data_IF_754840401643
#
_entry.id   IF_754840401643
#
_cell.length_a   1.000
_cell.length_b   1.000
_cell.length_c   1.000
_cell.angle_alpha   90.00
_cell.angle_beta   90.00
_cell.angle_gamma   90.00
#
_symmetry.space_group_name_H-M   'P 1'
#
loop_
_entity.id
_entity.type
_entity.pdbx_description
1 polymer ?
#
# COMPACT_ATOMS: atom_id res chain seq x y z
N UNK A 1 -8.75 26.81 5.78
CA UNK A 1 -8.43 26.58 5.89
C UNK A 1 -8.26 25.95 5.86
N UNK A 2 -8.30 26.77 5.98
CA UNK A 2 -8.16 25.87 5.73
C UNK A 2 -8.52 25.77 5.39
N UNK A 3 -8.24 25.49 5.68
CA UNK A 3 -8.05 25.00 5.52
C UNK A 3 -7.87 24.28 5.38
N UNK A 4 -7.63 24.50 5.43
CA UNK A 4 -7.29 23.59 4.89
C UNK A 4 -7.26 23.25 4.62
N UNK A 5 -6.60 23.04 4.74
CA UNK A 5 -6.16 22.87 4.80
C UNK A 5 -5.95 21.80 5.58
N UNK A 6 -6.19 21.84 5.09
CA UNK A 6 -6.43 20.74 5.80
C UNK A 6 -5.17 20.21 5.84
N UNK A 7 -4.99 19.91 6.00
CA UNK A 7 -4.36 18.76 5.97
C UNK A 7 -5.24 17.92 5.58
N UNK A 8 -5.04 17.98 5.13
CA UNK A 8 -5.42 16.91 4.93
C UNK A 8 -5.26 15.80 5.06
N UNK A 9 -5.46 15.61 5.77
CA UNK A 9 -5.30 14.17 5.69
C UNK A 9 -5.17 14.10 4.50
N UNK A 10 -3.98 14.02 4.04
CA UNK A 10 -3.31 13.52 2.47
C UNK A 10 -3.49 12.12 2.82
N UNK A 11 -3.92 11.99 1.21
CA UNK A 11 -4.04 10.63 0.95
C UNK A 11 -2.57 9.86 1.56
N UNK A 12 -3.27 8.45 1.88
CA UNK A 12 -2.05 7.92 2.54
C UNK A 12 -0.86 7.52 1.65
N UNK A 13 0.59 7.30 2.03
CA UNK A 13 1.60 7.14 1.03
C UNK A 13 1.62 5.82 0.62
N UNK A 14 1.10 4.98 1.31
CA UNK A 14 1.01 3.37 0.83
C UNK A 14 -0.18 2.93 0.50
N UNK A 15 -0.03 2.22 -0.24
CA UNK A 15 -1.74 1.75 -1.32
C UNK A 15 -0.65 -0.16 -1.14
N UNK A 16 -1.98 -0.41 -0.43
CA UNK A 16 -1.66 -2.05 -0.73
C UNK A 16 -2.89 -2.93 -1.28
N UNK A 17 -2.52 -3.37 -2.40
CA UNK A 17 -3.68 -4.02 -3.66
C UNK A 17 -3.59 -5.81 -3.29
N UNK A 18 -5.05 -5.80 -3.15
CA UNK A 18 -4.85 -7.34 -2.46
C UNK A 18 -6.16 -7.91 -2.67
N UNK A 19 -6.58 -9.15 -2.40
CA UNK A 19 -8.20 -10.21 -2.14
C UNK A 19 -7.94 -10.79 -1.11
N UNK A 20 -9.61 -10.79 -0.50
CA UNK A 20 -9.33 -12.06 0.62
C UNK A 20 -8.87 -13.49 0.03
N UNK A 21 -8.43 -13.76 0.84
CA UNK A 21 -8.11 -15.60 1.16
C UNK A 21 -6.60 -15.60 0.02
N UNK A 22 -6.19 -14.38 0.09
CA UNK A 22 -4.69 -14.75 -0.14
C UNK A 22 -3.51 -14.34 0.79
N UNK A 23 -3.11 -15.78 0.77
CA UNK A 23 -1.94 -16.05 2.00
C UNK A 23 -0.66 -15.10 1.68
N UNK A 24 -0.65 -14.57 0.35
CA UNK A 24 0.56 -13.67 0.02
C UNK A 24 0.36 -12.04 0.94
N UNK A 25 -0.74 -11.88 0.85
CA UNK A 25 -1.70 -10.46 1.06
C UNK A 25 -1.45 -10.52 2.08
N UNK A 26 -1.94 -11.48 2.57
CA UNK A 26 -1.83 -11.93 4.44
C UNK A 26 -0.37 -11.43 4.77
N UNK A 27 0.88 -11.87 3.98
CA UNK A 27 1.93 -11.71 4.86
C UNK A 27 2.12 -9.74 3.89
N UNK A 28 2.12 -9.40 3.14
CA UNK A 28 1.94 -8.15 3.02
C UNK A 28 1.65 -7.14 3.70
N UNK A 29 -0.08 -7.66 3.96
CA UNK A 29 -0.20 -6.69 5.16
C UNK A 29 0.31 -6.49 6.50
N UNK A 30 1.42 -7.07 7.29
CA UNK A 30 2.09 -7.63 8.26
C UNK A 30 3.13 -6.69 8.15
N UNK A 31 3.70 -6.58 6.67
CA UNK A 31 4.78 -5.84 6.69
C UNK A 31 4.29 -4.07 6.52
N UNK A 32 3.71 -4.19 5.52
CA UNK A 32 3.30 -2.97 5.71
C UNK A 32 2.90 -2.20 6.82
N UNK A 33 1.78 -2.48 7.83
CA UNK A 33 1.49 -2.33 8.99
C UNK A 33 2.34 -2.17 9.60
N UNK A 34 3.26 -3.11 9.70
CA UNK A 34 4.68 -3.16 11.18
C UNK A 34 5.68 -1.69 10.38
N UNK A 35 5.71 -1.31 9.08
CA UNK A 35 6.79 -0.56 8.81
C UNK A 35 5.83 0.97 8.53
N UNK A 36 4.91 0.88 8.41
CA UNK A 36 4.12 1.70 8.22
C UNK A 36 3.80 2.96 9.90
N UNK A 37 3.63 1.61 10.80
CA UNK A 37 3.55 2.24 12.67
C UNK A 37 4.57 2.63 12.62
N UNK A 38 6.09 1.88 12.52
CA UNK A 38 7.33 2.43 13.09
C UNK A 38 7.47 3.93 12.33
N UNK A 39 6.98 4.01 11.22
CA UNK A 39 7.45 5.22 10.80
C UNK A 39 6.28 6.55 10.12
N UNK A 40 5.39 6.11 11.03
CA UNK A 40 4.35 7.07 11.61
C UNK A 40 3.95 7.70 10.49
N UNK A 41 3.91 6.58 9.61
CA UNK A 41 2.85 6.60 7.87
C UNK A 41 1.74 5.70 7.91
N UNK A 42 0.95 6.63 6.89
CA UNK A 42 -0.34 5.96 7.16
C UNK A 42 -1.03 5.08 5.63
N UNK A 43 -1.42 4.03 5.52
CA UNK A 43 -1.71 3.09 4.77
C UNK A 43 -2.84 2.61 4.46
N UNK A 44 -3.81 2.09 2.87
CA UNK A 44 -4.52 1.74 2.62
C UNK A 44 -4.44 0.35 2.56
N UNK A 45 -6.10 -0.51 2.36
CA UNK A 45 -5.57 -1.72 1.72
C UNK A 45 -6.88 -1.82 0.69
N UNK A 46 -6.62 -2.06 -0.56
CA UNK A 46 -7.66 -2.31 -1.37
C UNK A 46 -7.90 -3.37 -2.34
N UNK A 47 -9.45 -3.81 -1.97
CA UNK A 47 -9.46 -5.03 -2.59
C UNK A 47 -9.73 -5.27 -3.89
N UNK A 48 -9.10 -5.70 -4.59
CA UNK A 48 -8.87 -5.46 -6.25
C UNK A 48 -10.13 -6.35 -6.69
N UNK A 49 -11.06 -7.26 -6.22
CA UNK A 49 -12.18 -8.23 -6.64
C UNK A 49 -13.38 -6.69 -6.75
N UNK A 50 -12.94 -5.40 -5.96
CA UNK A 50 -14.06 -4.84 -5.85
C UNK A 50 -14.32 -3.69 -7.24
N UNK A 51 -13.12 -3.65 -8.02
CA UNK A 51 -13.63 -3.04 -9.38
C UNK A 51 -12.77 -3.77 -10.48
N UNK A 52 -13.59 -3.97 -11.31
CA UNK A 52 -13.00 -4.85 -12.44
C UNK A 52 -11.88 -4.29 -13.19
N UNK A 53 -11.40 -3.31 -13.37
CA UNK A 53 -10.26 -2.63 -13.91
C UNK A 53 -8.95 -3.04 -13.23
N UNK A 54 -9.11 -2.88 -11.61
CA UNK A 54 -8.38 -3.19 -11.02
C UNK A 54 -7.69 -4.79 -11.02
N UNK A 55 -8.65 -5.72 -11.09
CA UNK A 55 -9.08 -7.06 -11.29
C UNK A 55 -7.81 -7.37 -12.59
N UNK A 56 -8.34 -6.83 -13.28
CA UNK A 56 -7.86 -6.79 -14.70
C UNK A 56 -6.23 -6.29 -14.58
N UNK A 57 -6.07 -5.29 -13.88
CA UNK A 57 -4.61 -4.85 -13.99
C UNK A 57 -3.83 -5.48 -13.31
N UNK A 58 -4.19 -5.96 -11.73
CA UNK A 58 -3.33 -6.69 -10.96
C UNK A 58 -3.29 -7.92 -10.62
N UNK A 59 -4.53 -8.65 -11.33
CA UNK A 59 -5.16 -10.10 -11.11
C UNK A 59 -4.07 -11.38 -10.60
N UNK A 60 -2.54 -10.86 -11.36
CA UNK A 60 -1.78 -11.72 -11.42
C UNK A 60 -0.65 -11.77 -10.28
N UNK A 61 -0.76 -10.29 -10.22
CA UNK A 61 0.28 -9.79 -9.96
C UNK A 61 0.45 -9.47 -7.79
N UNK A 62 -0.74 -9.60 -7.56
CA UNK A 62 -1.29 -9.41 -5.93
C UNK A 62 -0.25 -10.44 -5.10
N UNK A 63 0.17 -9.63 -3.94
CA UNK A 63 -0.07 -8.32 -3.47
C UNK A 63 0.61 -7.37 -4.37
N UNK A 64 -0.18 -6.24 -4.24
CA UNK A 64 0.79 -4.88 -4.78
C UNK A 64 1.01 -3.97 -4.07
N UNK A 65 2.15 -3.32 -3.75
CA UNK A 65 2.47 -2.36 -3.22
C UNK A 65 2.90 -0.88 -3.85
N UNK A 66 2.13 0.21 -3.65
CA UNK A 66 2.20 1.05 -4.36
C UNK A 66 2.71 1.71 -3.24
N UNK A 67 3.54 2.91 -3.32
CA UNK A 67 4.03 3.78 -2.69
C UNK A 67 4.23 5.00 -3.12
N UNK A 68 3.95 6.44 -2.66
CA UNK A 68 3.71 7.34 -3.67
C UNK A 68 3.15 7.54 -4.75
N UNK A 69 2.12 6.53 -4.96
CA UNK A 69 1.86 6.25 -6.49
C UNK A 69 2.34 5.49 -7.06
N UNK A 70 3.68 5.50 -7.09
CA UNK A 70 3.91 4.22 -8.05
C UNK A 70 4.02 2.84 -7.14
N UNK A 71 4.15 1.98 -8.89
CA UNK A 71 4.44 0.49 -8.17
C UNK A 71 5.74 0.41 -7.31
N UNK A 72 5.73 -0.26 -6.28
CA UNK A 72 6.85 -0.76 -5.70
C UNK A 72 7.45 -2.28 -5.27
N UNK A 73 6.99 -2.91 -5.22
CA UNK A 73 6.63 -4.31 -5.24
C UNK A 73 5.46 -4.95 -5.71
N UNK A 74 5.68 -6.03 -6.18
CA UNK A 74 4.40 -7.20 -6.38
C UNK A 74 5.10 -8.40 -5.52
N UNK A 75 3.92 -9.41 -5.36
CA UNK A 75 3.87 -10.71 -4.55
C UNK A 75 4.57 -10.53 -3.14
N UNK A 76 5.69 -10.32 -2.75
CA UNK A 76 6.08 -9.96 -1.60
C UNK A 76 6.71 -8.94 -1.32
N UNK A 77 6.40 -7.81 0.24
CA UNK A 77 6.97 -6.59 0.31
C UNK A 77 7.94 -6.96 1.24
N UNK A 78 8.94 -6.03 0.87
CA UNK A 78 10.76 -6.52 1.75
C UNK A 78 10.45 -4.89 2.48
N UNK A 79 10.60 -5.39 3.91
CA UNK A 79 10.34 -4.14 4.87
C UNK A 79 11.54 -3.41 4.76
N UNK A 80 12.74 -3.25 4.90
CA UNK A 80 13.82 -2.64 4.28
C UNK A 80 13.55 -1.57 3.12
N UNK A 81 13.32 -2.44 2.33
CA UNK A 81 12.95 -1.80 0.75
C UNK A 81 11.84 -0.56 1.14
N UNK A 82 10.77 -1.09 1.67
CA UNK A 82 9.38 -0.36 2.10
C UNK A 82 10.34 1.45 2.82
N UNK A 83 10.85 0.27 3.88
CA UNK A 83 11.78 1.64 4.80
C UNK A 83 12.50 2.77 3.98
N UNK A 84 13.15 2.86 3.08
CA UNK A 84 13.88 2.94 2.03
C UNK A 84 13.22 3.85 1.24
N UNK A 85 12.10 3.34 0.64
CA UNK A 85 11.32 4.10 -0.29
C UNK A 85 10.55 5.38 0.68
N UNK A 86 10.08 5.04 2.04
CA UNK A 86 9.53 5.85 2.75
C UNK A 86 10.05 7.07 3.15
N UNK A 87 11.45 6.76 3.43
CA UNK A 87 12.77 7.54 4.21
C UNK A 87 13.54 8.64 2.77
N UNK A 88 13.27 7.83 1.92
CA UNK A 88 13.82 8.54 1.19
C UNK A 88 13.27 9.96 0.22
N UNK A 89 12.37 10.20 0.94
CA UNK A 89 11.27 11.40 0.30
C UNK A 89 12.39 12.77 0.66
#
# INVERSE_FOLDING_TARGET
VTGPDAPQPTAPRVTLYGRAGCHLCDEARAVVEAVCSELGESWTEVDIDADPALLDRFGEEIPVTLVDGRQHDFWRVDPDRLRTALRGR
#
